data_IF_290157808739
#
_entry.id   IF_290157808739
#
_cell.length_a   1.000
_cell.length_b   1.000
_cell.length_c   1.000
_cell.angle_alpha   90.00
_cell.angle_beta   90.00
_cell.angle_gamma   90.00
#
_symmetry.space_group_name_H-M   'P 1'
#
loop_
_entity.id
_entity.type
_entity.pdbx_description
1 polymer ?
#
# COMPACT_ATOMS: atom_id res chain seq x y z
N UNK A 1 3.07 -16.84 0.70
CA UNK A 1 2.94 -15.43 1.25
C UNK A 1 2.35 -15.75 2.87
N UNK A 2 3.41 -15.43 3.74
CA UNK A 2 3.36 -16.06 4.93
C UNK A 2 1.67 -15.20 5.31
N UNK A 3 0.98 -16.16 6.41
CA UNK A 3 -0.33 -15.59 7.08
C UNK A 3 -0.37 -15.45 8.22
N UNK A 4 -0.51 -14.40 9.30
CA UNK A 4 -0.96 -15.10 10.57
C UNK A 4 -2.05 -14.20 10.37
N UNK A 5 -3.21 -15.73 10.56
CA UNK A 5 -4.47 -15.58 11.11
C UNK A 5 -5.18 -14.16 11.05
N UNK A 6 -5.18 -13.29 9.65
CA UNK A 6 -6.28 -12.51 9.48
C UNK A 6 -5.58 -10.77 8.87
N UNK A 7 -5.92 -9.36 8.88
CA UNK A 7 -5.58 -8.87 8.32
C UNK A 7 -4.49 -7.66 8.54
N UNK A 8 -3.92 -8.41 9.64
CA UNK A 8 -2.55 -7.86 10.56
C UNK A 8 -1.36 -8.38 10.08
N UNK A 9 -1.46 -9.32 9.49
CA UNK A 9 0.30 -9.91 9.35
C UNK A 9 1.01 -9.33 9.10
N UNK A 10 1.37 -8.13 8.12
CA UNK A 10 2.31 -7.01 8.22
C UNK A 10 2.95 -6.52 9.94
N UNK A 11 1.37 -6.34 10.40
CA UNK A 11 1.81 -5.90 11.73
C UNK A 11 2.84 -6.85 13.02
N UNK A 12 2.37 -8.39 12.58
CA UNK A 12 2.67 -9.07 13.66
C UNK A 12 3.83 -9.12 12.88
N UNK A 13 4.85 -9.36 11.97
CA UNK A 13 6.18 -9.85 11.26
C UNK A 13 7.10 -8.19 11.85
N UNK A 14 6.07 -7.28 11.60
CA UNK A 14 7.14 -5.99 12.36
C UNK A 14 7.21 -5.70 13.32
N UNK A 15 6.63 -6.10 14.58
CA UNK A 15 6.54 -6.07 15.51
C UNK A 15 7.51 -6.97 16.16
N UNK A 16 7.10 -8.18 15.57
CA UNK A 16 8.43 -9.71 15.64
C UNK A 16 9.96 -8.69 15.82
N UNK A 17 10.25 -8.56 14.22
CA UNK A 17 11.38 -7.97 13.82
C UNK A 17 11.76 -6.71 14.66
N UNK A 18 10.85 -5.60 15.12
CA UNK A 18 11.39 -4.64 16.43
C UNK A 18 11.77 -5.62 17.43
N UNK A 19 11.18 -6.22 17.85
CA UNK A 19 11.86 -6.64 18.81
C UNK A 19 12.56 -7.41 19.09
N UNK A 20 13.13 -8.42 18.06
CA UNK A 20 14.69 -9.12 18.09
C UNK A 20 15.42 -8.39 17.56
N UNK A 21 15.45 -7.00 16.81
CA UNK A 21 16.37 -5.81 16.74
C UNK A 21 16.81 -4.60 17.92
N UNK A 22 15.91 -4.98 19.44
CA UNK A 22 15.60 -4.00 20.28
C UNK A 22 16.77 -4.98 21.50
N UNK A 23 16.53 -6.42 21.27
CA UNK A 23 17.17 -7.12 21.96
C UNK A 23 18.94 -7.52 21.62
N UNK A 24 19.12 -7.04 20.07
CA UNK A 24 20.40 -7.33 19.80
C UNK A 24 21.78 -5.62 19.85
N UNK A 25 22.62 -5.73 20.83
CA UNK A 25 23.45 -5.47 21.19
C UNK A 25 24.66 -5.00 19.90
N UNK A 26 24.12 -5.40 18.85
CA UNK A 26 25.55 -5.60 17.54
C UNK A 26 24.27 -4.67 16.69
N UNK A 27 23.51 -3.93 16.96
CA UNK A 27 22.27 -3.69 16.05
C UNK A 27 22.46 -1.97 16.79
N UNK A 28 22.80 -0.99 15.82
CA UNK A 28 22.26 0.42 16.36
C UNK A 28 21.10 1.19 15.65
N UNK A 29 19.84 1.65 16.20
CA UNK A 29 19.30 2.26 15.30
C UNK A 29 18.92 3.96 15.86
N UNK A 30 19.27 4.53 14.56
CA UNK A 30 18.65 5.72 14.53
C UNK A 30 17.85 5.83 14.16
N UNK A 31 16.84 6.52 14.93
CA UNK A 31 14.82 7.02 14.58
C UNK A 31 15.19 8.41 14.35
N UNK A 32 14.10 8.55 13.21
CA UNK A 32 14.03 10.28 13.20
C UNK A 32 15.05 10.91 12.17
N UNK A 33 16.20 10.04 11.32
CA UNK A 33 16.97 10.07 10.74
C UNK A 33 17.16 10.00 9.61
N UNK A 34 16.90 11.33 8.76
CA UNK A 34 17.13 10.98 7.06
C UNK A 34 18.37 11.05 6.24
N UNK A 35 18.58 10.10 5.89
CA UNK A 35 19.89 10.22 4.60
C UNK A 35 19.50 10.99 3.67
N UNK A 36 20.56 12.00 3.28
CA UNK A 36 20.60 13.06 2.19
C UNK A 36 21.14 12.89 1.30
N UNK A 37 22.27 11.98 1.36
CA UNK A 37 23.35 12.09 0.07
C UNK A 37 24.23 10.22 0.54
N UNK A 38 24.25 9.63 -0.54
CA UNK A 38 25.54 8.56 -0.66
C UNK A 38 26.54 8.91 -0.50
N UNK A 39 27.68 8.32 0.42
CA UNK A 39 29.31 9.09 -0.14
C UNK A 39 29.72 7.94 -0.67
N UNK A 40 30.33 8.23 -1.91
CA UNK A 40 30.85 7.36 -2.75
C UNK A 40 32.06 8.09 -3.47
N UNK A 41 33.05 6.70 -3.55
CA UNK A 41 34.45 6.90 -4.24
C UNK A 41 34.62 5.97 -5.14
N UNK A 42 34.95 6.50 -6.03
CA UNK A 42 35.62 5.38 -7.83
C UNK A 42 34.26 3.95 -7.43
N UNK A 43 33.43 4.59 -7.46
CA UNK A 43 31.99 4.46 -8.22
C UNK A 43 31.65 2.61 -7.33
N UNK A 44 32.07 3.12 -5.71
CA UNK A 44 32.12 2.62 -4.75
C UNK A 44 31.00 2.93 -3.71
N UNK A 45 30.31 2.77 -3.11
CA UNK A 45 29.36 3.19 -2.05
C UNK A 45 30.30 3.04 -0.74
N UNK A 46 30.18 3.93 0.03
CA UNK A 46 30.81 4.12 1.14
C UNK A 46 30.53 4.24 2.37
N UNK A 47 28.73 4.91 2.17
CA UNK A 47 28.34 5.28 3.35
C UNK A 47 27.24 6.37 2.82
N UNK A 48 27.02 6.91 3.89
CA UNK A 48 26.07 8.19 3.84
C UNK A 48 26.15 9.23 4.85
N UNK A 49 25.48 10.80 4.29
CA UNK A 49 25.05 11.61 4.87
C UNK A 49 23.62 11.36 5.49
N UNK A 50 23.51 11.97 6.66
CA UNK A 50 22.59 11.85 7.59
C UNK A 50 21.75 13.03 8.16
N UNK A 51 20.77 13.73 8.62
CA UNK A 51 20.55 14.68 9.35
C UNK A 51 19.02 14.27 10.26
N UNK A 52 19.17 14.19 11.54
CA UNK A 52 18.28 13.95 12.46
C UNK A 52 17.59 15.08 13.51
N UNK A 53 16.11 14.78 12.95
CA UNK A 53 15.06 16.05 13.07
C UNK A 53 14.93 16.40 14.43
N UNK A 54 15.34 15.43 15.85
CA UNK A 54 15.49 15.77 16.90
C UNK A 54 16.48 16.33 17.37
N UNK A 55 17.37 16.06 17.47
CA UNK A 55 18.72 16.67 17.62
C UNK A 55 19.80 17.43 17.04
N UNK A 56 19.11 17.84 15.61
CA UNK A 56 19.27 18.80 14.42
C UNK A 56 20.80 18.32 14.18
N UNK A 57 21.65 17.22 14.65
CA UNK A 57 22.78 16.87 14.03
C UNK A 57 22.69 16.14 12.88
N UNK A 58 23.83 16.61 12.18
CA UNK A 58 24.15 15.44 11.07
C UNK A 58 25.31 14.43 11.22
N UNK A 59 25.10 13.28 10.65
CA UNK A 59 25.91 12.34 11.08
C UNK A 59 26.49 11.95 9.15
N UNK A 60 27.93 11.74 9.82
CA UNK A 60 28.41 10.62 8.53
C UNK A 60 28.34 9.18 9.25
N UNK A 61 28.13 8.34 8.39
CA UNK A 61 27.64 6.84 8.58
C UNK A 61 28.41 6.31 7.28
N UNK A 62 30.04 5.77 8.00
CA UNK A 62 30.76 5.17 7.23
C UNK A 62 31.20 3.50 7.53
N UNK A 63 30.80 2.97 5.86
CA UNK A 63 30.28 1.64 6.35
C UNK A 63 31.13 0.61 4.82
N UNK A 64 31.69 -0.54 5.47
CA UNK A 64 32.03 -1.41 3.54
C UNK A 64 30.65 -1.85 2.98
N UNK A 65 29.79 -1.58 3.70
CA UNK A 65 28.72 -2.26 2.94
C UNK A 65 27.00 -0.99 3.22
N UNK A 66 26.40 -0.47 2.07
CA UNK A 66 25.09 0.02 2.84
C UNK A 66 24.11 -0.46 1.84
N UNK A 67 22.95 -0.76 2.41
CA UNK A 67 21.68 -1.61 2.17
C UNK A 67 20.55 -0.52 2.19
N UNK A 68 19.58 -0.45 0.54
CA UNK A 68 18.63 0.91 0.71
C UNK A 68 17.71 0.08 0.80
N UNK A 69 16.70 0.07 1.97
CA UNK A 69 15.34 -0.23 2.33
C UNK A 69 14.14 0.62 2.46
N UNK A 70 14.30 1.15 1.61
CA UNK A 70 13.19 2.78 2.25
C UNK A 70 12.19 2.59 1.05
N UNK A 71 11.40 1.96 0.98
CA UNK A 71 10.45 1.48 0.49
C UNK A 71 10.17 1.75 -0.87
N UNK A 72 9.05 2.01 -1.59
CA UNK A 72 8.69 2.75 -3.05
C UNK A 72 8.57 3.36 -3.17
N UNK A 73 7.76 4.21 -4.08
CA UNK A 73 7.76 5.82 -4.71
C UNK A 73 6.17 5.67 -4.63
N UNK A 74 5.35 4.68 -4.76
CA UNK A 74 3.77 4.70 -4.95
C UNK A 74 2.87 6.26 -4.17
N UNK A 75 3.59 6.85 -3.33
CA UNK A 75 3.16 8.08 -2.40
C UNK A 75 3.27 9.24 -3.28
N UNK A 76 3.87 9.11 -4.15
CA UNK A 76 3.72 10.05 -5.05
C UNK A 76 2.77 10.62 -5.70
N UNK A 77 1.79 9.44 -5.76
CA UNK A 77 0.24 9.53 -6.73
C UNK A 77 -0.73 10.63 -5.75
N UNK A 78 -1.77 11.28 -5.67
CA UNK A 78 -2.92 12.19 -5.11
C UNK A 78 -3.37 11.07 -4.48
N UNK A 79 -3.86 9.77 -4.96
CA UNK A 79 -4.41 8.66 -3.78
C UNK A 79 -3.83 7.42 -4.12
N UNK A 80 -3.07 7.49 -2.99
CA UNK A 80 -2.29 5.84 -2.66
C UNK A 80 -2.44 5.29 -1.29
N UNK A 81 -2.68 3.82 -1.28
CA UNK A 81 -2.44 3.15 0.05
C UNK A 81 -1.47 3.05 0.63
N UNK A 82 -0.25 3.80 0.20
CA UNK A 82 0.75 3.58 0.63
C UNK A 82 1.12 4.79 1.85
N UNK A 83 1.92 4.73 3.23
CA UNK A 83 2.23 5.70 4.09
C UNK A 83 2.97 6.87 3.30
N UNK A 84 2.22 8.09 3.79
CA UNK A 84 3.09 9.62 2.67
C UNK A 84 4.11 9.34 2.55
N UNK A 85 5.63 8.45 3.53
CA UNK A 85 7.13 8.55 3.29
C UNK A 85 7.20 7.80 2.19
N UNK A 86 6.70 6.84 1.62
CA UNK A 86 6.81 5.88 0.55
C UNK A 86 7.04 6.88 -0.45
N UNK A 87 8.18 7.97 -0.93
CA UNK A 87 8.33 8.70 -2.04
C UNK A 87 9.79 8.74 -2.47
N UNK A 88 9.45 7.00 -2.76
CA UNK A 88 11.19 6.91 -3.44
C UNK A 88 12.77 7.18 -3.27
N UNK A 89 12.67 8.23 -2.40
CA UNK A 89 13.94 8.57 -1.79
C UNK A 89 15.05 7.33 -2.11
N UNK A 90 15.21 6.62 -1.33
CA UNK A 90 16.41 5.61 -1.43
C UNK A 90 16.56 5.42 -2.76
N UNK A 91 15.64 5.40 -3.91
CA UNK A 91 15.87 5.28 -5.29
C UNK A 91 16.41 6.26 -6.19
N UNK A 92 15.72 7.26 -5.37
CA UNK A 92 16.87 8.93 -6.23
C UNK A 92 17.85 8.76 -5.48
N UNK A 93 18.32 8.47 -4.63
CA UNK A 93 19.67 8.87 -3.86
C UNK A 93 20.46 7.66 -4.27
N UNK A 94 19.67 6.82 -5.00
CA UNK A 94 20.68 5.40 -5.80
C UNK A 94 20.73 5.82 -7.21
N UNK A 95 19.90 6.66 -7.79
CA UNK A 95 20.01 6.60 -8.77
C UNK A 95 20.65 7.98 -9.52
N UNK A 96 20.67 8.77 -8.28
CA UNK A 96 21.91 10.17 -8.75
C UNK A 96 23.31 9.84 -8.30
N UNK A 97 23.74 8.92 -7.79
CA UNK A 97 25.11 8.05 -7.78
C UNK A 97 25.68 7.19 -8.72
N UNK A 98 24.29 6.91 -9.89
CA UNK A 98 24.50 6.54 -11.23
C UNK A 98 24.22 5.02 -11.10
N UNK A 99 23.68 4.39 -9.60
CA UNK A 99 22.91 3.21 -10.19
C UNK A 99 21.73 3.64 -11.38
N UNK A 100 21.52 2.39 -12.21
CA UNK A 100 20.60 1.41 -12.80
C UNK A 100 19.42 1.46 -11.74
N UNK A 101 18.29 2.19 -12.38
CA UNK A 101 16.93 2.08 -11.89
C UNK A 101 16.32 1.54 -13.24
N UNK A 102 15.06 0.50 -12.39
CA UNK A 102 13.98 -0.42 -13.85
C UNK A 102 12.75 -0.22 -13.24
N UNK A 103 12.15 -0.30 -14.48
CA UNK A 103 10.39 -0.87 -14.08
C UNK A 103 9.61 0.05 -13.35
N UNK A 104 10.38 1.05 -13.71
CA UNK A 104 9.37 2.57 -13.07
C UNK A 104 8.20 2.74 -13.70
N UNK A 105 7.82 2.83 -14.70
CA UNK A 105 6.72 2.47 -15.37
C UNK A 105 5.58 1.84 -14.73
N UNK A 106 6.07 0.61 -14.45
CA UNK A 106 5.35 -0.37 -13.81
C UNK A 106 4.38 0.00 -12.36
N UNK A 107 3.82 1.13 -12.42
CA UNK A 107 2.88 1.53 -10.83
C UNK A 107 2.00 0.46 -11.01
N UNK A 108 1.73 -0.06 -9.62
CA UNK A 108 0.25 -1.30 -9.81
C UNK A 108 -0.81 0.01 -8.96
N UNK A 109 -1.76 0.07 -9.39
CA UNK A 109 -2.67 0.55 -8.51
C UNK A 109 -3.73 -0.64 -8.16
N UNK A 110 -4.10 -0.78 -6.65
CA UNK A 110 -4.68 -1.51 -5.98
C UNK A 110 -6.26 -1.65 -6.92
N UNK A 111 -7.31 -1.88 -6.92
CA UNK A 111 -8.48 -2.24 -7.65
C UNK A 111 -9.67 -1.52 -6.29
N UNK A 112 -9.45 -2.23 -5.28
CA UNK A 112 -10.17 -1.46 -3.90
C UNK A 112 -9.49 -0.91 -3.07
N UNK A 113 -9.71 -0.02 -3.05
CA UNK A 113 -9.62 1.09 -2.23
C UNK A 113 -10.68 1.88 -1.59
N UNK A 114 -10.73 2.54 -0.22
CA UNK A 114 -12.52 2.48 0.20
C UNK A 114 -11.84 4.13 -0.76
N UNK A 115 -13.42 4.52 -0.81
CA UNK A 115 -13.52 5.82 -1.18
C UNK A 115 -13.74 6.99 -0.41
N UNK A 116 -13.01 7.87 -0.33
CA UNK A 116 -13.00 9.09 0.85
C UNK A 116 -12.71 10.53 0.01
N UNK A 117 -13.85 11.17 -0.02
CA UNK A 117 -13.83 12.60 -0.50
C UNK A 117 -12.58 13.30 0.36
N UNK A 118 -12.03 12.81 1.30
CA UNK A 118 -10.57 13.59 1.95
C UNK A 118 -9.73 13.27 1.25
N UNK A 119 -9.33 12.41 0.83
CA UNK A 119 -8.51 11.74 -0.11
C UNK A 119 -7.89 10.32 0.57
N UNK A 120 -8.23 10.28 1.98
CA UNK A 120 -8.03 9.59 2.70
C UNK A 120 -8.32 8.08 2.05
N UNK A 121 -7.24 7.01 2.11
CA UNK A 121 -7.15 6.03 1.23
C UNK A 121 -7.36 4.73 2.24
N UNK A 122 -7.98 3.80 2.26
CA UNK A 122 -8.34 2.29 3.22
C UNK A 122 -8.21 1.03 2.26
N UNK A 123 -7.08 0.65 2.02
CA UNK A 123 -7.02 -0.89 1.67
C UNK A 123 -8.24 -1.75 1.60
N UNK A 124 -8.78 -1.92 0.99
CA UNK A 124 -9.68 -3.36 0.87
C UNK A 124 -9.43 -4.68 0.35
N UNK A 125 -8.69 -5.85 1.32
CA UNK A 125 -7.91 -6.76 0.65
C UNK A 125 -8.60 -7.39 -0.16
N UNK A 126 -7.53 -7.86 -1.26
CA UNK A 126 -8.11 -8.52 -2.25
C UNK A 126 -9.28 -9.95 -1.72
N UNK A 127 -8.80 -9.75 -0.55
CA UNK A 127 -9.21 -11.69 -0.10
C UNK A 127 -10.87 -11.10 0.47
N UNK A 128 -11.51 -9.79 0.52
CA UNK A 128 -13.17 -9.68 -0.28
C UNK A 128 -13.39 -10.30 -1.12
N UNK A 129 -12.55 -9.68 -2.50
CA UNK A 129 -12.78 -10.33 -4.19
C UNK A 129 -12.86 -11.66 -4.01
N UNK A 130 -11.71 -12.76 -3.18
CA UNK A 130 -11.63 -14.30 -2.70
C UNK A 130 -13.02 -14.90 -2.31
N UNK A 131 -13.20 -14.05 -1.34
CA UNK A 131 -14.39 -14.43 -0.25
C UNK A 131 -16.32 -14.10 -1.40
N UNK A 132 -15.81 -13.44 -2.58
CA UNK A 132 -17.20 -13.32 -3.69
C UNK A 132 -17.62 -12.16 -3.57
N UNK A 133 -17.29 -10.84 -3.12
CA UNK A 133 -17.14 -9.76 -3.29
C UNK A 133 -17.62 -9.58 -4.62
N UNK A 134 -18.50 -8.08 -5.02
CA UNK A 134 -18.41 -8.31 -6.89
C UNK A 134 -18.11 -6.68 -6.69
N UNK A 135 -17.72 -6.50 -7.78
CA UNK A 135 -18.18 -4.98 -8.61
C UNK A 135 -18.94 -4.43 -9.31
N UNK A 136 -19.62 -3.23 -9.14
CA UNK A 136 -20.83 -2.90 -9.29
C UNK A 136 -20.05 -1.41 -10.31
N UNK A 137 -21.03 -0.84 -11.16
CA UNK A 137 -21.03 0.44 -11.44
C UNK A 137 -22.27 1.25 -11.18
N UNK A 138 -21.58 2.43 -11.12
CA UNK A 138 -23.47 3.19 -11.16
C UNK A 138 -24.01 3.04 -10.70
N UNK A 139 -25.05 2.27 -12.14
CA UNK A 139 -26.15 1.46 -12.01
C UNK A 139 -26.86 0.05 -11.78
N UNK A 140 -25.62 0.12 -10.81
CA UNK A 140 -25.79 -1.53 -10.08
C UNK A 140 -25.66 -2.79 -10.67
N UNK A 141 -24.94 -2.49 -11.95
CA UNK A 141 -24.57 -3.43 -12.66
C UNK A 141 -23.01 -4.12 -12.30
N UNK A 142 -23.02 -5.65 -12.55
CA UNK A 142 -21.42 -6.29 -11.99
C UNK A 142 -20.95 -6.51 -13.56
N UNK A 143 -19.82 -5.59 -13.86
CA UNK A 143 -19.24 -5.86 -14.68
C UNK A 143 -18.22 -6.17 -15.16
N UNK A 144 -17.26 -6.75 -14.04
CA UNK A 144 -16.37 -7.56 -14.39
C UNK A 144 -16.48 -8.98 -15.66
N UNK A 145 -17.45 -8.89 -15.16
CA UNK A 145 -18.26 -10.68 -16.05
C UNK A 145 -17.82 -10.26 -17.45
N UNK A 146 -18.10 -9.24 -18.04
CA UNK A 146 -18.02 -8.70 -19.38
C UNK A 146 -16.62 -8.65 -19.58
N UNK A 147 -15.79 -8.46 -18.82
CA UNK A 147 -14.13 -8.01 -18.79
C UNK A 147 -13.31 -9.45 -19.14
N UNK A 148 -13.42 -10.05 -18.04
CA UNK A 148 -13.07 -10.82 -17.61
C UNK A 148 -13.05 -12.26 -17.58
N UNK A 149 -12.91 -13.69 -17.39
CA UNK A 149 -13.56 -14.62 -17.44
C UNK A 149 -13.49 -15.31 -15.65
N UNK A 150 -12.31 -14.28 -15.42
CA UNK A 150 -12.05 -14.72 -13.65
C UNK A 150 -13.03 -13.34 -13.22
N UNK A 151 -13.13 -12.56 -13.61
CA UNK A 151 -14.17 -11.56 -13.11
C UNK A 151 -13.00 -10.38 -11.78
N UNK A 152 -14.02 -10.87 -10.89
CA UNK A 152 -13.05 -9.27 -9.88
C UNK A 152 -11.92 -10.37 -9.22
N UNK A 153 -11.58 -11.75 -9.69
CA UNK A 153 -10.45 -12.60 -9.70
C UNK A 153 -9.33 -12.75 -10.48
N UNK A 154 -9.60 -11.49 -11.89
CA UNK A 154 -8.53 -11.26 -12.71
C UNK A 154 -7.35 -10.28 -12.17
N UNK A 155 -5.94 -10.60 -13.14
CA UNK A 155 -5.17 -9.74 -12.75
C UNK A 155 -5.38 -8.37 -11.86
N UNK A 156 -4.75 -7.62 -10.97
CA UNK A 156 -4.80 -6.10 -10.65
C UNK A 156 -5.00 -4.98 -11.99
N UNK A 157 -4.28 -5.52 -12.67
CA UNK A 157 -4.49 -4.08 -13.71
C UNK A 157 -5.31 -4.19 -14.44
N UNK A 158 -5.92 -5.39 -14.74
CA UNK A 158 -6.85 -5.58 -15.74
C UNK A 158 -8.22 -4.80 -14.92
N UNK A 159 -8.17 -5.50 -13.38
CA UNK A 159 -9.27 -4.82 -12.68
C UNK A 159 -9.82 -3.95 -12.46
N UNK A 160 -8.18 -3.01 -12.31
CA UNK A 160 -8.06 -1.42 -11.90
C UNK A 160 -8.26 -0.71 -13.32
N UNK A 161 -7.62 -1.24 -14.68
CA UNK A 161 -8.03 -0.62 -15.97
C UNK A 161 -10.34 -0.47 -16.34
N UNK A 162 -10.36 -1.81 -15.68
CA UNK A 162 -12.24 -2.03 -15.77
C UNK A 162 -12.93 -1.02 -15.11
N UNK A 163 -12.27 -0.84 -13.53
CA UNK A 163 -12.67 0.00 -13.38
C UNK A 163 -12.58 1.75 -13.83
N UNK A 164 -11.57 1.94 -13.97
CA UNK A 164 -10.99 3.22 -14.66
C UNK A 164 -12.29 3.24 -15.74
N UNK A 165 -12.04 2.37 -16.50
CA UNK A 165 -13.29 2.64 -17.72
C UNK A 165 -15.10 3.10 -17.21
N UNK A 166 -15.13 2.12 -16.31
CA UNK A 166 -16.78 2.41 -15.72
C UNK A 166 -16.57 3.82 -15.06
N UNK A 167 -15.58 4.04 -14.24
CA UNK A 167 -15.70 5.84 -14.22
C UNK A 167 -15.41 6.85 -14.94
N UNK A 168 -15.20 6.73 -15.77
CA UNK A 168 -15.23 7.28 -17.29
C UNK A 168 -15.78 7.34 -17.78
N UNK A 169 -17.10 6.55 -17.51
CA UNK A 169 -18.12 6.43 -18.33
C UNK A 169 -19.57 6.89 -17.25
N UNK A 170 -19.15 7.22 -16.12
CA UNK A 170 -20.16 7.43 -15.35
C UNK A 170 -19.99 8.92 -14.42
N UNK A 171 -20.45 9.52 -13.72
CA UNK A 171 -20.69 10.78 -13.32
C UNK A 171 -20.01 11.21 -12.23
N UNK A 172 -19.91 9.63 -11.55
CA UNK A 172 -19.01 9.18 -10.16
C UNK A 172 -17.41 8.84 -10.37
N UNK A 173 -16.93 9.59 -9.55
CA UNK A 173 -15.37 9.38 -9.31
C UNK A 173 -14.73 7.92 -8.73
N UNK A 174 -15.85 7.09 -8.47
CA UNK A 174 -15.42 5.78 -7.99
C UNK A 174 -16.74 4.88 -8.42
N UNK A 175 -16.55 3.41 -8.18
CA UNK A 175 -17.19 2.11 -8.22
C UNK A 175 -17.70 1.83 -7.28
N UNK A 176 -18.79 0.62 -7.05
CA UNK A 176 -18.93 -0.44 -5.71
C UNK A 176 -18.39 -1.33 -5.74
N UNK A 177 -17.67 -1.43 -4.78
CA UNK A 177 -17.70 -3.06 -3.81
C UNK A 177 -18.63 -3.40 -3.57
N UNK A 178 -19.70 -4.93 -3.89
CA UNK A 178 -20.74 -4.95 -3.00
C UNK A 178 -20.46 -6.30 -2.09
N UNK A 179 -20.79 -6.94 -0.96
CA UNK A 179 -21.06 -7.99 0.13
C UNK A 179 -22.19 -8.48 0.67
N UNK A 180 -23.02 -7.57 -0.08
CA UNK A 180 -24.21 -7.49 0.46
C UNK A 180 -25.20 -9.33 0.39
N UNK A 181 -24.49 -9.70 -0.78
CA UNK A 181 -24.95 -11.18 -0.79
C UNK A 181 -24.26 -12.22 -0.35
N UNK A 182 -23.73 -12.20 0.74
CA UNK A 182 -22.65 -12.86 1.48
C UNK A 182 -22.67 -12.78 2.73
N UNK A 183 -22.96 -13.61 3.81
CA UNK A 183 -23.08 -14.08 5.23
C UNK A 183 -22.57 -13.16 5.70
N UNK A 184 -23.62 -12.15 6.41
CA UNK A 184 -23.05 -10.59 7.14
C UNK A 184 -22.34 -10.87 8.14
N UNK A 185 -22.34 -12.12 8.96
CA UNK A 185 -21.91 -12.37 10.18
C UNK A 185 -20.37 -13.03 10.03
N UNK A 186 -20.15 -13.91 8.77
CA UNK A 186 -19.07 -14.32 8.47
C UNK A 186 -17.89 -12.99 8.09
N UNK A 187 -18.25 -12.49 7.50
CA UNK A 187 -18.16 -10.68 7.16
C UNK A 187 -17.68 -10.02 8.10
N UNK A 188 -18.27 -9.80 9.22
CA UNK A 188 -18.08 -8.97 10.51
C UNK A 188 -16.69 -9.56 11.17
N UNK A 189 -16.71 -11.41 10.94
CA UNK A 189 -15.81 -12.07 11.80
C UNK A 189 -14.37 -11.76 11.08
N UNK A 190 -14.77 -12.74 10.05
CA UNK A 190 -12.97 -12.38 8.90
C UNK A 190 -12.46 -11.01 8.57
N UNK A 191 -13.45 -10.18 8.51
CA UNK A 191 -13.34 -8.77 8.09
C UNK A 191 -13.36 -7.56 8.62
N UNK A 192 -13.66 -7.95 10.51
CA UNK A 192 -13.42 -6.99 11.58
C UNK A 192 -13.35 -5.92 10.96
N UNK A 193 -11.43 -5.16 10.74
CA UNK A 193 -10.74 -4.38 10.58
C UNK A 193 -11.65 -3.62 9.33
N UNK A 194 -12.03 -4.01 8.25
CA UNK A 194 -12.67 -3.52 7.29
C UNK A 194 -14.23 -3.29 7.90
N UNK A 195 -14.85 -3.47 7.99
CA UNK A 195 -15.90 -2.88 8.69
C UNK A 195 -16.00 -2.41 9.83
N UNK A 196 -15.06 -2.87 10.79
CA UNK A 196 -15.27 -1.61 11.51
C UNK A 196 -14.97 -0.09 10.93
N UNK A 197 -13.88 -0.42 10.09
CA UNK A 197 -13.24 1.15 9.64
C UNK A 197 -14.67 1.42 8.43
N UNK A 198 -15.36 1.66 7.73
CA UNK A 198 -16.29 1.54 6.67
C UNK A 198 -17.71 2.00 7.88
N UNK A 199 -17.81 1.34 8.99
CA UNK A 199 -18.60 1.60 10.54
C UNK A 199 -18.36 2.87 11.02
N UNK A 200 -17.18 3.14 10.87
CA UNK A 200 -16.64 4.71 11.33
C UNK A 200 -16.70 6.01 10.19
N UNK A 201 -16.82 5.19 8.96
CA UNK A 201 -17.74 5.91 7.68
C UNK A 201 -19.08 6.07 7.88
N UNK A 202 -19.58 5.56 8.93
CA UNK A 202 -21.08 5.35 8.60
C UNK A 202 -21.53 4.39 7.91
N UNK A 203 -20.84 3.77 7.11
CA UNK A 203 -21.59 2.47 6.08
C UNK A 203 -21.85 1.14 6.54
N UNK A 204 -22.83 0.58 6.42
CA UNK A 204 -22.95 -0.79 7.02
C UNK A 204 -22.42 -1.80 5.86
N UNK A 205 -21.32 -2.56 5.67
CA UNK A 205 -20.80 -3.15 5.00
C UNK A 205 -22.35 -4.31 4.04
N UNK A 206 -22.70 -4.68 5.27
CA UNK A 206 -23.26 -6.17 4.65
C UNK A 206 -25.22 -5.21 4.48
N UNK A 207 -25.11 -4.34 4.51
CA UNK A 207 -26.54 -3.76 3.73
C UNK A 207 -26.28 -2.86 2.74
N UNK A 208 -25.07 -2.29 2.36
CA UNK A 208 -24.56 -1.45 1.73
C UNK A 208 -23.28 -1.26 0.78
N UNK A 209 -23.19 -0.84 -0.33
CA UNK A 209 -22.31 -1.15 -1.25
C UNK A 209 -20.78 0.38 -0.88
N UNK A 210 -20.23 -0.75 -0.95
CA UNK A 210 -18.50 0.27 -0.59
C UNK A 210 -18.16 1.08 -1.70
N UNK A 211 -17.86 2.56 -1.81
CA UNK A 211 -17.29 2.92 -2.53
C UNK A 211 -15.51 2.94 -2.64
N UNK A 212 -15.19 2.59 -3.84
CA UNK A 212 -14.29 1.93 -4.23
C UNK A 212 -13.76 2.81 -5.43
#
# INVERSE_FOLDING_TARGET
MLQAGGTSTGKEIVSFLINEINKSKRIKVYENTQVLKIISESNKCCGGIAVNYFDNNTYSFISKSTIIATGGASALFERSTNPPGATGEGIALAFNEGAEVMDMEFIQFHPTSFYSESGNSFLLSEALRGEGAILLNDKGQRFMKSVHKNAELAPRDVVASAIFREIRKSQKPYVYLSVKHLDGDLIKEKFNNIYQFCLSQKLDITTEDIPV
#
